data_IF_235134567557
#
_entry.id   IF_235134567557
#
_cell.length_a   1.000
_cell.length_b   1.000
_cell.length_c   1.000
_cell.angle_alpha   90.00
_cell.angle_beta   90.00
_cell.angle_gamma   90.00
#
_symmetry.space_group_name_H-M   'P 1'
#
loop_
_entity.id
_entity.type
_entity.pdbx_description
1 polymer ?
#
# COMPACT_ATOMS: atom_id res chain seq x y z
N UNK A 1 10.00 14.73 -14.79
CA UNK A 1 9.47 14.32 -15.80
C UNK A 1 9.21 15.64 -17.19
N UNK A 2 8.51 16.50 -16.71
CA UNK A 2 8.13 17.89 -17.10
C UNK A 2 9.15 18.65 -17.43
N UNK A 3 10.08 19.09 -16.24
CA UNK A 3 11.09 19.89 -16.23
C UNK A 3 12.16 19.28 -17.12
N UNK A 4 12.18 18.15 -17.80
CA UNK A 4 13.27 17.67 -18.52
C UNK A 4 12.67 17.08 -19.77
N UNK A 5 11.51 17.18 -20.39
CA UNK A 5 10.51 17.37 -21.25
C UNK A 5 9.74 15.91 -21.93
N UNK A 6 10.21 14.93 -20.20
CA UNK A 6 9.65 13.02 -20.27
C UNK A 6 7.82 13.55 -19.98
N UNK A 7 7.18 12.97 -20.39
CA UNK A 7 5.70 12.29 -20.14
C UNK A 7 5.49 11.96 -18.54
N UNK A 8 4.87 13.13 -17.59
CA UNK A 8 4.35 12.54 -16.30
C UNK A 8 3.63 11.07 -16.16
N UNK A 9 3.04 10.93 -16.91
CA UNK A 9 2.18 9.75 -16.53
C UNK A 9 2.73 8.42 -16.37
N UNK A 10 3.92 8.39 -17.39
CA UNK A 10 4.88 7.43 -16.63
C UNK A 10 5.37 7.21 -15.19
N UNK A 11 5.13 7.93 -14.47
CA UNK A 11 5.17 7.72 -13.03
C UNK A 11 3.76 6.98 -12.56
N UNK A 12 3.76 6.15 -12.52
CA UNK A 12 2.39 5.40 -12.21
C UNK A 12 2.99 4.12 -11.60
N UNK A 13 2.29 3.47 -10.37
CA UNK A 13 2.65 1.81 -10.12
C UNK A 13 2.28 1.06 -11.00
N UNK A 14 3.35 0.35 -11.54
CA UNK A 14 3.08 -0.91 -12.33
C UNK A 14 2.20 -2.02 -11.57
N UNK A 15 2.40 -2.27 -10.06
CA UNK A 15 1.80 -2.79 -9.43
C UNK A 15 0.76 -3.05 -8.69
N UNK A 16 -0.05 -3.51 -8.23
CA UNK A 16 -1.15 -3.55 -7.01
C UNK A 16 -0.67 -2.73 -5.92
N UNK A 17 -1.12 -1.44 -5.13
CA UNK A 17 -0.71 -0.78 -4.29
C UNK A 17 -1.87 -0.53 -3.20
N UNK A 18 -1.88 -0.70 -2.10
CA UNK A 18 -2.58 -0.85 -1.34
C UNK A 18 -2.09 0.05 0.29
N UNK A 19 -2.59 1.48 0.56
CA UNK A 19 -2.42 2.14 1.09
C UNK A 19 -3.16 1.99 2.21
N UNK A 20 -3.21 1.68 3.63
CA UNK A 20 -4.48 1.54 5.05
C UNK A 20 -3.69 2.84 5.72
N UNK A 21 -4.68 3.77 6.25
CA UNK A 21 -3.97 4.49 7.32
C UNK A 21 -5.01 4.20 8.49
N UNK A 22 -3.97 3.66 9.25
CA UNK A 22 -3.88 3.21 10.80
C UNK A 22 -3.21 4.15 11.74
N UNK A 23 -2.16 4.57 11.10
CA UNK A 23 -0.93 5.68 12.04
C UNK A 23 -1.54 7.02 12.43
N UNK A 24 -3.07 7.19 12.02
CA UNK A 24 -3.53 8.81 12.74
C UNK A 24 -4.44 8.76 13.96
N UNK A 25 -4.81 7.60 13.93
CA UNK A 25 -6.36 8.10 15.48
C UNK A 25 -5.05 8.09 16.48
N UNK A 26 -5.93 8.77 17.89
CA UNK A 26 -5.09 9.08 18.66
C UNK A 26 -5.92 8.41 19.78
N UNK A 27 -5.70 8.16 21.18
CA UNK A 27 -6.45 7.70 21.95
C UNK A 27 -6.92 9.15 22.97
N UNK A 28 -7.84 10.25 22.42
CA UNK A 28 -7.74 11.55 23.11
C UNK A 28 -8.74 11.27 24.36
N UNK A 29 -9.91 10.75 23.73
CA UNK A 29 -10.74 9.86 24.57
C UNK A 29 -10.92 7.94 25.28
N UNK A 30 -11.21 7.79 26.05
CA UNK A 30 -11.20 6.52 26.43
C UNK A 30 -12.45 5.86 27.71
N UNK A 31 -13.08 4.86 27.82
CA UNK A 31 -13.56 4.22 29.00
C UNK A 31 -15.02 4.84 28.54
N UNK A 32 -15.55 5.48 27.31
CA UNK A 32 -16.74 5.73 27.58
C UNK A 32 -17.39 4.89 25.81
N UNK A 33 -18.72 5.19 26.29
CA UNK A 33 -19.59 4.31 24.50
C UNK A 33 -18.94 5.69 23.40
N UNK A 34 -19.03 6.72 23.54
CA UNK A 34 -18.94 7.77 22.74
C UNK A 34 -17.02 8.07 22.44
N UNK A 35 -16.45 7.58 23.27
CA UNK A 35 -14.55 7.61 23.05
C UNK A 35 -14.36 7.37 21.52
N UNK A 36 -15.07 6.41 20.82
CA UNK A 36 -14.42 5.93 19.20
C UNK A 36 -14.85 7.18 18.51
N UNK A 37 -16.29 7.71 18.53
CA UNK A 37 -16.70 8.64 17.79
C UNK A 37 -16.17 9.85 18.34
N UNK A 38 -15.26 10.19 19.17
CA UNK A 38 -14.60 11.71 19.64
C UNK A 38 -13.20 11.48 19.19
N UNK A 39 -12.66 10.14 19.08
CA UNK A 39 -11.32 10.43 18.31
C UNK A 39 -11.05 10.33 17.21
N UNK A 40 -12.19 9.76 16.38
CA UNK A 40 -12.06 9.89 14.41
C UNK A 40 -12.46 11.34 14.04
N UNK A 41 -13.25 11.89 15.17
CA UNK A 41 -13.45 13.24 14.67
C UNK A 41 -12.17 14.09 14.99
N UNK A 42 -12.00 14.04 16.18
CA UNK A 42 -10.49 15.02 16.01
C UNK A 42 -9.41 14.39 15.44
N UNK A 43 -9.31 12.81 15.05
CA UNK A 43 -8.57 12.67 14.03
C UNK A 43 -8.75 13.10 12.52
N UNK A 44 -9.93 13.57 12.01
CA UNK A 44 -10.34 14.01 11.30
C UNK A 44 -9.83 15.14 11.08
N UNK A 45 -10.03 16.04 12.05
CA UNK A 45 -10.02 17.48 12.21
C UNK A 45 -8.24 17.78 12.19
N UNK A 46 -7.38 17.35 12.67
CA UNK A 46 -5.96 16.99 12.32
C UNK A 46 -5.25 16.66 11.14
N UNK A 47 -6.08 16.20 10.09
CA UNK A 47 -5.07 14.77 9.23
C UNK A 47 -5.77 15.59 8.33
N UNK A 48 -6.47 16.35 8.10
CA UNK A 48 -7.76 16.87 6.96
C UNK A 48 -7.07 16.96 5.58
N UNK A 49 -5.97 17.68 5.61
CA UNK A 49 -5.17 18.18 4.38
C UNK A 49 -3.81 16.53 4.18
N UNK A 50 -3.92 15.64 4.86
CA UNK A 50 -3.38 14.41 4.41
C UNK A 50 -4.72 13.45 3.63
N UNK A 51 -5.37 13.82 4.10
CA UNK A 51 -6.48 12.58 3.71
C UNK A 51 -6.75 13.24 2.37
N UNK A 52 -6.85 14.48 2.32
CA UNK A 52 -7.53 15.26 0.97
C UNK A 52 -5.88 14.95 -0.14
N UNK A 53 -4.71 14.84 0.15
CA UNK A 53 -3.37 14.66 -0.59
C UNK A 53 -3.88 12.73 -1.08
N UNK A 54 -3.89 11.90 0.49
CA UNK A 54 -4.38 10.47 -0.13
C UNK A 54 -5.25 10.44 -1.02
N UNK A 55 -6.31 10.88 -1.05
CA UNK A 55 -7.49 10.55 -1.97
C UNK A 55 -7.28 11.00 -3.50
N UNK A 56 -6.62 12.20 -3.29
CA UNK A 56 -5.96 13.32 -4.46
C UNK A 56 -4.71 12.16 -5.46
N UNK A 57 -4.28 11.22 -4.60
CA UNK A 57 -3.08 10.54 -4.94
C UNK A 57 -4.16 8.75 -5.16
N UNK A 58 -4.99 8.60 -4.77
CA UNK A 58 -5.85 7.71 -5.44
C UNK A 58 -6.76 7.34 -6.90
N UNK A 59 -7.13 9.08 -7.14
CA UNK A 59 -7.63 9.31 -8.20
C UNK A 59 -6.73 9.41 -9.54
N UNK A 60 -5.59 10.09 -8.68
CA UNK A 60 -4.67 10.41 -9.75
C UNK A 60 -3.43 9.04 -10.49
N UNK A 61 -2.96 8.11 -9.94
CA UNK A 61 -2.74 7.18 -9.89
C UNK A 61 -3.34 5.83 -10.24
N UNK A 62 -3.02 4.79 -10.97
CA UNK A 62 -3.86 3.74 -11.38
C UNK A 62 -2.96 2.74 -10.69
N UNK A 63 -4.14 1.77 -10.43
CA UNK A 63 -3.22 0.32 -9.11
C UNK A 63 -2.87 1.08 -7.84
N UNK A 64 -3.50 2.35 -7.75
CA UNK A 64 -3.74 2.65 -6.08
C UNK A 64 -4.68 3.15 -5.29
N UNK A 65 -4.67 2.36 -4.45
CA UNK A 65 -5.88 2.14 -3.35
C UNK A 65 -5.67 2.54 -2.06
N UNK A 66 -7.00 3.46 -1.55
CA UNK A 66 -6.37 4.33 -0.24
C UNK A 66 -7.54 3.35 0.44
N UNK A 67 -7.75 2.65 1.70
CA UNK A 67 -8.38 1.87 2.81
C UNK A 67 -8.17 3.16 3.77
N UNK A 68 -9.95 3.91 4.32
CA UNK A 68 -9.70 4.82 4.94
C UNK A 68 -9.57 4.38 5.89
N UNK A 69 -9.48 5.34 7.16
CA UNK A 69 -9.31 5.70 8.17
C UNK A 69 -10.18 4.71 8.79
N UNK A 70 -9.89 4.01 10.60
CA UNK A 70 -10.96 3.46 11.04
C UNK A 70 -11.77 2.06 10.24
N UNK A 71 -11.11 1.57 9.30
CA UNK A 71 -11.32 -0.13 9.11
C UNK A 71 -10.25 -0.95 9.91
N UNK A 72 -9.15 -0.30 10.46
CA UNK A 72 -8.46 -1.53 11.13
C UNK A 72 -7.00 -0.95 10.91
N UNK A 73 -6.39 -2.08 11.33
CA UNK A 73 -4.15 -1.75 10.97
C UNK A 73 -3.92 -2.61 10.56
N UNK A 74 -2.59 -1.96 9.41
CA UNK A 74 -2.73 -2.25 8.10
C UNK A 74 -1.86 -4.31 8.08
N UNK A 75 -1.60 -4.37 9.03
CA UNK A 75 -1.20 -6.01 8.53
C UNK A 75 -2.26 -6.53 9.09
N UNK A 76 -3.80 -6.81 10.22
CA UNK A 76 -4.79 -7.67 10.13
C UNK A 76 -5.53 -7.13 9.09
N UNK A 77 -5.52 -6.00 7.80
CA UNK A 77 -6.62 -5.90 7.03
C UNK A 77 -5.95 -6.54 6.18
N UNK A 78 -3.99 -6.56 5.83
CA UNK A 78 -4.01 -7.78 4.81
C UNK A 78 -4.03 -9.14 5.38
N UNK A 79 -4.10 -9.55 6.34
CA UNK A 79 -4.39 -11.26 6.77
C UNK A 79 -5.96 -11.21 6.46
N UNK A 80 -7.02 -10.41 6.56
CA UNK A 80 -7.86 -10.55 6.40
C UNK A 80 -8.95 -10.30 5.57
N UNK A 81 -8.71 -9.86 4.31
CA UNK A 81 -8.50 -8.83 3.11
C UNK A 81 -8.19 -8.93 2.01
N UNK A 82 -6.74 -8.48 2.14
CA UNK A 82 -6.20 -8.10 1.07
C UNK A 82 -4.81 -9.32 0.40
N UNK A 83 -4.17 -9.86 1.40
CA UNK A 83 -4.01 -11.56 1.08
C UNK A 83 -4.82 -12.25 -0.42
N UNK A 84 -3.89 -13.00 -0.83
CA UNK A 84 -4.99 -13.71 -1.86
C UNK A 84 -4.34 -15.34 -1.58
N UNK A 85 -3.28 -15.16 -1.41
CA UNK A 85 -2.35 -16.25 -1.02
C UNK A 85 -1.57 -16.81 -2.66
N UNK A 86 -2.70 -17.30 -3.40
CA UNK A 86 -2.18 -17.09 -4.57
C UNK A 86 -3.11 -16.12 -6.17
N UNK A 87 -2.11 -15.79 -6.67
CA UNK A 87 -2.62 -14.70 -7.44
C UNK A 87 -2.79 -14.79 -9.09
N UNK A 88 -3.73 -14.69 -10.07
CA UNK A 88 -3.57 -15.51 -11.57
C UNK A 88 -3.32 -13.96 -12.62
N UNK A 89 -2.67 -14.18 -13.46
CA UNK A 89 -2.58 -13.39 -14.66
C UNK A 89 -2.33 -13.91 -15.67
N UNK A 90 -3.19 -13.46 -16.78
CA UNK A 90 -3.28 -13.91 -18.08
C UNK A 90 -2.80 -15.48 -18.28
N UNK A 91 -3.94 -16.31 -17.15
CA UNK A 91 -3.79 -17.81 -17.11
C UNK A 91 -2.74 -18.40 -16.88
N UNK A 92 -1.86 -17.74 -15.98
CA UNK A 92 -1.15 -17.93 -15.18
C UNK A 92 -1.13 -17.60 -13.89
N UNK A 93 -0.68 -19.11 -12.43
CA UNK A 93 -1.29 -18.93 -11.18
C UNK A 93 0.31 -18.73 -10.69
N UNK A 94 0.40 -17.95 -9.77
CA UNK A 94 1.24 -17.28 -9.02
C UNK A 94 1.62 -17.05 -7.46
N UNK A 95 2.70 -17.20 -6.93
CA UNK A 95 2.02 -17.08 -5.30
C UNK A 95 2.06 -15.90 -4.77
N UNK A 96 1.57 -15.66 -4.06
CA UNK A 96 1.57 -13.76 -3.59
C UNK A 96 2.60 -13.34 -2.89
N UNK A 97 3.24 -12.33 -3.18
CA UNK A 97 4.39 -11.75 -2.14
C UNK A 97 4.47 -10.36 -1.97
N UNK A 98 4.46 -9.65 -1.03
CA UNK A 98 4.49 -8.35 -0.84
C UNK A 98 5.78 -7.46 -0.42
N UNK A 99 6.01 -6.38 -0.68
CA UNK A 99 7.06 -5.43 0.09
C UNK A 99 6.58 -4.50 0.79
N UNK A 100 6.49 -4.14 2.13
CA UNK A 100 5.55 -3.05 2.77
C UNK A 100 6.54 -1.74 3.13
N UNK A 101 5.57 -0.80 3.23
CA UNK A 101 6.45 0.50 3.97
C UNK A 101 6.32 0.36 5.75
N UNK A 102 6.29 -0.93 6.06
CA UNK A 102 6.59 -1.05 7.36
C UNK A 102 6.87 -2.32 8.26
N UNK A 103 7.56 -2.17 9.21
CA UNK A 103 8.55 -3.51 9.43
C UNK A 103 7.88 -4.88 9.86
N UNK A 104 6.61 -4.42 10.41
CA UNK A 104 5.31 -5.86 10.59
C UNK A 104 4.88 -6.55 9.37
N UNK A 105 4.66 -5.94 8.21
CA UNK A 105 5.11 -6.23 6.81
C UNK A 105 4.81 -7.91 7.24
N UNK A 106 6.08 -8.52 8.34
CA UNK A 106 6.34 -9.63 7.87
C UNK A 106 5.60 -10.69 8.45
N UNK A 107 4.61 -9.96 9.05
CA UNK A 107 2.88 -10.77 9.99
C UNK A 107 2.10 -11.61 8.77
N UNK A 108 2.25 -11.00 7.39
CA UNK A 108 1.41 -12.12 6.39
C UNK A 108 2.12 -13.45 6.04
N UNK A 109 3.55 -13.54 6.47
CA UNK A 109 4.23 -14.55 6.55
C UNK A 109 3.81 -15.99 7.05
N UNK A 110 2.50 -15.57 8.11
CA UNK A 110 1.89 -16.51 8.71
C UNK A 110 0.55 -17.45 7.81
N UNK A 111 0.41 -16.58 6.92
CA UNK A 111 -0.95 -17.22 5.85
C UNK A 111 -0.01 -17.92 4.58
N UNK A 112 1.69 -17.68 4.84
CA UNK A 112 2.29 -18.64 3.52
C UNK A 112 2.74 -17.44 2.43
N UNK A 113 2.36 -16.23 2.71
CA UNK A 113 2.50 -15.12 1.57
C UNK A 113 3.82 -14.93 1.92
N UNK A 114 4.53 -14.35 0.88
CA UNK A 114 6.11 -13.85 1.27
C UNK A 114 6.35 -12.49 1.60
N UNK A 115 6.36 -12.01 2.32
CA UNK A 115 6.46 -10.57 2.75
C UNK A 115 7.27 -9.76 3.74
N UNK A 116 8.20 -8.92 3.52
CA UNK A 116 8.96 -8.17 5.01
C UNK A 116 8.56 -6.69 4.57
N UNK A 117 9.15 -5.70 5.61
CA UNK A 117 9.43 -4.48 5.74
C UNK A 117 10.31 -3.77 4.54
N UNK A 118 10.47 -2.33 3.78
CA UNK A 118 11.49 -1.94 3.41
C UNK A 118 11.15 -0.57 3.06
N UNK A 119 12.18 0.11 3.04
CA UNK A 119 11.99 2.14 2.94
C UNK A 119 10.93 2.53 2.18
N UNK A 120 10.49 3.56 2.35
CA UNK A 120 9.91 4.51 1.45
C UNK A 120 10.08 4.16 -0.28
N UNK A 121 11.22 4.69 0.24
CA UNK A 121 12.09 4.77 -2.16
C UNK A 121 12.38 3.87 -2.20
N UNK A 122 12.46 2.16 -1.43
CA UNK A 122 12.34 0.69 -1.97
C UNK A 122 11.18 0.92 -2.28
N UNK A 123 9.90 1.10 -1.46
CA UNK A 123 8.83 0.61 -1.77
C UNK A 123 8.43 1.38 -3.46
N UNK A 124 8.88 2.77 -3.65
CA UNK A 124 8.46 3.52 -4.46
C UNK A 124 9.15 3.08 -6.23
N UNK A 125 10.70 2.66 -5.68
CA UNK A 125 11.12 1.92 -6.76
C UNK A 125 10.46 0.86 -7.60
N UNK A 126 9.84 -0.18 -6.46
CA UNK A 126 9.09 -1.16 -6.54
C UNK A 126 7.69 -1.18 -7.48
N UNK A 127 7.11 0.04 -6.79
CA UNK A 127 6.04 0.34 -7.63
C UNK A 127 6.28 0.78 -9.26
N UNK A 128 7.59 1.56 -9.43
CA UNK A 128 7.73 2.67 -10.34
C UNK A 128 8.59 1.23 -11.00
N UNK A 129 9.28 0.30 -11.24
CA UNK A 129 9.93 -0.37 -11.94
C UNK A 129 9.65 -2.01 -12.64
N UNK A 130 9.44 -1.84 -13.65
CA UNK A 130 9.45 -3.54 -14.03
C UNK A 130 10.60 -4.25 -13.39
N UNK A 131 10.73 -5.63 -12.45
CA UNK A 131 11.30 -6.21 -11.61
C UNK A 131 12.80 -6.37 -12.13
N UNK A 132 13.13 -5.94 -13.64
CA UNK A 132 13.95 -6.71 -14.90
C UNK A 132 15.60 -5.80 -14.55
N UNK A 133 15.69 -4.96 -13.69
CA UNK A 133 16.74 -3.87 -13.70
C UNK A 133 17.66 -4.04 -12.82
N UNK A 134 17.07 -5.14 -11.26
CA UNK A 134 18.13 -4.84 -10.73
C UNK A 134 18.26 -4.38 -9.81
N UNK A 135 17.18 -3.67 -8.96
CA UNK A 135 16.88 -3.82 -7.73
C UNK A 135 17.15 -4.67 -6.66
N UNK A 136 17.74 -4.75 -5.82
CA UNK A 136 18.26 -5.76 -4.70
C UNK A 136 16.67 -6.57 -4.28
N UNK A 137 15.74 -6.30 -4.47
CA UNK A 137 15.01 -6.27 -3.84
C UNK A 137 13.89 -7.67 -5.11
N UNK A 138 13.98 -8.59 -4.89
CA UNK A 138 13.51 -9.60 -5.72
C UNK A 138 12.16 -9.25 -5.96
N UNK A 139 11.51 -9.65 -7.11
CA UNK A 139 10.49 -8.89 -7.78
C UNK A 139 10.01 -9.56 -8.82
N UNK A 140 8.70 -10.28 -8.56
CA UNK A 140 8.41 -11.40 -9.68
C UNK A 140 8.97 -12.21 -10.80
N UNK A 141 9.84 -13.10 -11.16
CA UNK A 141 10.43 -13.42 -12.13
C UNK A 141 9.05 -14.48 -12.79
N UNK A 142 8.62 -13.32 -13.52
CA UNK A 142 7.95 -14.48 -14.69
C UNK A 142 7.01 -13.78 -15.88
N UNK A 143 6.05 -12.67 -15.38
CA UNK A 143 4.86 -12.29 -16.38
C UNK A 143 4.27 -11.00 -16.68
N UNK A 144 5.46 -10.11 -16.95
CA UNK A 144 5.32 -9.05 -17.71
C UNK A 144 5.25 -9.15 -19.31
N UNK A 145 4.29 -8.38 -20.02
CA UNK A 145 5.01 -8.49 -21.05
C UNK A 145 6.16 -7.89 -21.91
N UNK A 146 7.09 -8.77 -22.95
CA UNK A 146 8.14 -7.84 -23.26
C UNK A 146 7.42 -6.15 -24.12
N UNK A 147 8.09 -5.10 -23.32
CA UNK A 147 8.27 -4.06 -23.97
C UNK A 147 8.30 -3.99 -25.35
#
# INVERSE_FOLDING_TARGET
MVRMGGDPKKINPLVPCDLVIDHSVQVDAFGSADALQQNIDLEFQRNGERYRFLRWGAQAFNNFRVVPPATGIVHQVNLEYLAKGVLTKNGVAYPDSLVGTDSHTTMINGLGVVGWGVGGIEAEAVMLDDCQHGSRIRCDDGLLPSR
#
